data_IF_987893198974
#
_entry.id   IF_987893198974
#
_cell.length_a   1.000
_cell.length_b   1.000
_cell.length_c   1.000
_cell.angle_alpha   90.00
_cell.angle_beta   90.00
_cell.angle_gamma   90.00
#
_symmetry.space_group_name_H-M   'P 1'
#
loop_
_entity.id
_entity.type
_entity.pdbx_description
1 polymer ?
#
# COMPACT_ATOMS: atom_id res chain seq x y z
N UNK A 1 -20.16 1.76 8.32
CA UNK A 1 -20.84 0.71 8.77
C UNK A 1 -20.22 -0.35 7.71
N UNK A 2 -20.67 0.19 6.47
CA UNK A 2 -20.48 -1.37 5.86
C UNK A 2 -18.99 -1.40 5.25
N UNK A 3 -18.25 -0.37 5.34
CA UNK A 3 -16.79 -0.98 4.99
C UNK A 3 -16.18 -1.85 6.00
N UNK A 4 -16.47 -1.46 7.42
CA UNK A 4 -16.00 -2.06 8.26
C UNK A 4 -16.10 -3.83 8.41
N UNK A 5 -18.21 -3.78 8.24
CA UNK A 5 -18.32 -5.46 8.02
C UNK A 5 -17.77 -5.87 6.90
N UNK A 6 -17.79 -5.57 5.52
CA UNK A 6 -16.90 -5.82 4.79
C UNK A 6 -15.43 -6.39 5.00
N UNK A 7 -14.74 -5.43 5.47
CA UNK A 7 -13.27 -5.83 6.22
C UNK A 7 -13.18 -6.86 6.96
N UNK A 8 -14.23 -6.86 7.71
CA UNK A 8 -14.26 -8.03 8.82
C UNK A 8 -14.74 -9.69 8.20
N UNK A 9 -15.96 -9.64 7.16
CA UNK A 9 -15.83 -10.69 6.27
C UNK A 9 -15.13 -11.12 5.65
N UNK A 10 -14.87 -10.56 4.70
CA UNK A 10 -13.14 -10.90 4.16
C UNK A 10 -12.53 -11.15 4.91
N UNK A 11 -11.72 -10.74 5.84
CA UNK A 11 -10.99 -11.34 6.56
C UNK A 11 -10.86 -12.83 7.25
N UNK A 12 -12.53 -12.63 7.67
CA UNK A 12 -12.91 -14.23 7.83
C UNK A 12 -13.20 -14.98 7.60
N UNK A 13 -13.73 -15.17 6.40
CA UNK A 13 -14.31 -15.80 4.85
C UNK A 13 -13.20 -16.00 3.91
N UNK A 14 -12.18 -14.92 3.49
CA UNK A 14 -11.97 -14.50 2.26
C UNK A 14 -12.72 -14.21 1.52
N UNK A 15 -11.90 -13.37 -0.07
CA UNK A 15 -13.02 -12.80 -0.70
C UNK A 15 -14.35 -13.71 -1.61
N UNK A 16 -13.73 -14.95 -1.89
CA UNK A 16 -13.98 -15.64 -2.85
C UNK A 16 -15.50 -16.09 -1.98
N UNK A 17 -14.94 -16.36 -0.94
CA UNK A 17 -16.39 -17.34 0.27
C UNK A 17 -17.50 -15.98 0.44
N UNK A 18 -17.23 -14.60 0.76
CA UNK A 18 -17.74 -13.76 1.03
C UNK A 18 -18.53 -13.32 0.70
N UNK A 19 -19.96 -13.14 0.57
CA UNK A 19 -21.27 -12.61 0.04
C UNK A 19 -21.70 -11.44 0.32
N UNK A 20 -22.60 -10.52 -0.64
CA UNK A 20 -23.38 -9.32 -0.13
C UNK A 20 -23.87 -9.37 1.10
N UNK A 21 -25.09 -10.63 1.09
CA UNK A 21 -25.61 -10.86 2.07
C UNK A 21 -25.40 -11.35 3.94
N UNK A 22 -23.68 -11.64 3.20
CA UNK A 22 -23.02 -11.95 4.71
C UNK A 22 -22.60 -10.35 5.34
N UNK A 23 -21.95 -9.35 4.29
CA UNK A 23 -21.78 -8.10 4.86
C UNK A 23 -23.29 -7.18 4.63
N UNK A 24 -24.12 -7.44 4.09
CA UNK A 24 -25.00 -6.68 4.81
C UNK A 24 -26.02 -7.20 6.06
N UNK A 25 -26.07 -8.82 6.44
CA UNK A 25 -26.43 -9.11 7.75
C UNK A 25 -25.56 -8.67 8.79
N UNK A 26 -24.10 -8.74 8.90
CA UNK A 26 -23.40 -8.10 9.67
C UNK A 26 -23.63 -6.36 9.78
N UNK A 27 -23.38 -5.87 8.64
CA UNK A 27 -23.77 -4.75 9.09
C UNK A 27 -24.92 -3.79 9.36
N UNK A 28 -26.38 -4.77 9.52
CA UNK A 28 -27.35 -4.65 9.97
C UNK A 28 -28.51 -4.07 9.37
N UNK A 29 -27.91 -4.41 7.43
CA UNK A 29 -28.98 -3.95 6.70
C UNK A 29 -29.11 -4.88 5.57
N UNK A 30 -30.47 -4.45 4.94
CA UNK A 30 -31.07 -5.40 3.99
C UNK A 30 -30.37 -5.50 2.71
N UNK A 31 -30.21 -6.37 1.96
CA UNK A 31 -29.92 -6.15 0.57
C UNK A 31 -30.06 -5.12 -0.40
N UNK A 32 -31.40 -4.74 -0.08
CA UNK A 32 -31.36 -3.45 -1.15
C UNK A 32 -30.45 -2.21 -0.55
N UNK A 33 -30.86 -1.83 0.64
CA UNK A 33 -29.90 -0.84 1.33
C UNK A 33 -28.78 -1.11 0.78
N UNK A 34 -27.83 -2.56 0.70
CA UNK A 34 -26.52 -2.62 0.18
C UNK A 34 -26.29 -1.59 -1.17
N UNK A 35 -27.23 -2.73 -1.60
CA UNK A 35 -27.17 -1.73 -3.41
C UNK A 35 -27.66 -0.76 -3.75
N UNK A 36 -28.12 0.00 -2.84
CA UNK A 36 -27.69 1.18 -2.87
C UNK A 36 -26.80 2.06 -2.88
N UNK A 37 -25.55 1.89 -1.98
CA UNK A 37 -24.35 1.89 -2.03
C UNK A 37 -23.30 1.63 -2.70
N UNK A 38 -23.02 0.12 -3.01
CA UNK A 38 -22.71 -0.36 -3.92
C UNK A 38 -22.89 -1.96 -4.83
N UNK A 39 -22.47 -1.59 -6.47
CA UNK A 39 -23.52 -2.24 -6.95
C UNK A 39 -22.71 -3.74 -6.84
N UNK A 40 -21.94 -3.93 -6.22
CA UNK A 40 -21.21 -5.49 -6.26
C UNK A 40 -20.16 -5.41 -4.87
N UNK A 41 -19.91 -6.95 -5.14
CA UNK A 41 -19.07 -7.34 -3.85
C UNK A 41 -17.42 -6.89 -4.58
N UNK A 42 -17.10 -6.70 -5.41
CA UNK A 42 -15.91 -5.67 -5.87
C UNK A 42 -15.73 -4.67 -5.49
N UNK A 43 -16.92 -3.67 -5.66
CA UNK A 43 -17.12 -2.51 -5.20
C UNK A 43 -16.69 -2.27 -3.62
N UNK A 44 -17.17 -2.79 -2.73
CA UNK A 44 -17.09 -3.32 -1.58
C UNK A 44 -15.47 -3.29 -1.00
N UNK A 45 -15.21 -4.30 -1.81
CA UNK A 45 -13.85 -4.95 -1.41
C UNK A 45 -12.35 -3.84 -2.01
N UNK A 46 -12.62 -3.22 -3.11
CA UNK A 46 -11.79 -2.53 -3.44
C UNK A 46 -12.13 -0.85 -2.37
N UNK A 47 -13.24 -0.50 -1.97
CA UNK A 47 -13.34 0.17 -0.84
C UNK A 47 -12.74 -0.12 0.34
N UNK A 48 -13.02 -1.13 0.77
CA UNK A 48 -12.27 -1.55 2.07
C UNK A 48 -10.88 -1.60 1.56
N UNK A 49 -10.26 -2.23 0.87
CA UNK A 49 -8.55 -2.04 0.04
C UNK A 49 -7.87 -0.61 0.86
N UNK A 50 -8.71 0.30 -0.33
CA UNK A 50 -8.39 1.69 -0.08
C UNK A 50 -8.25 2.57 1.09
N UNK A 51 -9.62 2.28 2.00
CA UNK A 51 -9.77 2.50 3.32
C UNK A 51 -8.36 1.90 4.22
N UNK A 52 -8.03 0.78 4.14
CA UNK A 52 -7.32 -0.17 4.85
C UNK A 52 -5.56 1.09 4.50
N UNK A 53 -5.68 1.07 3.03
CA UNK A 53 -4.36 1.42 2.45
C UNK A 53 -4.40 2.84 3.16
N UNK A 54 -4.98 3.65 3.01
CA UNK A 54 -4.94 5.33 3.84
C UNK A 54 -4.82 5.46 5.02
N UNK A 55 -5.50 4.36 5.76
CA UNK A 55 -5.19 4.69 7.28
C UNK A 55 -3.84 3.95 7.35
N UNK A 56 -3.53 3.08 6.68
CA UNK A 56 -1.73 2.66 7.10
C UNK A 56 -0.65 3.74 6.78
N UNK A 57 -1.05 4.28 5.16
CA UNK A 57 -0.50 5.58 5.05
C UNK A 57 -0.71 6.75 5.92
N UNK A 58 -1.65 6.84 6.84
CA UNK A 58 -1.93 7.92 7.41
C UNK A 58 -0.93 7.60 8.93
N UNK A 59 -0.94 6.68 9.54
CA UNK A 59 -0.42 6.17 10.50
C UNK A 59 1.23 5.86 10.29
N UNK A 60 1.33 5.34 9.48
CA UNK A 60 3.09 5.27 8.46
C UNK A 60 3.80 6.47 8.60
N UNK A 61 2.68 7.74 8.25
CA UNK A 61 2.73 9.59 8.36
C UNK A 61 3.49 9.57 9.56
N UNK A 62 2.64 9.39 10.26
CA UNK A 62 2.53 9.76 11.89
C UNK A 62 4.08 9.15 12.80
N UNK A 63 4.75 8.19 12.48
CA UNK A 63 5.53 7.25 13.08
C UNK A 63 7.02 7.48 12.49
N UNK A 64 6.97 8.11 10.84
CA UNK A 64 8.09 8.62 10.14
C UNK A 64 8.49 10.10 11.00
N UNK A 65 7.41 10.66 11.30
CA UNK A 65 7.52 12.41 11.36
C UNK A 65 8.10 12.38 13.07
N UNK A 66 7.90 10.94 14.13
CA UNK A 66 8.76 10.80 15.24
C UNK A 66 10.18 11.10 15.26
N UNK A 67 10.61 10.34 13.81
CA UNK A 67 12.14 10.42 13.78
C UNK A 67 12.42 11.69 13.72
N UNK A 68 14.31 12.27 14.52
CA UNK A 68 14.18 13.54 14.33
C UNK A 68 15.00 13.94 12.50
N UNK A 69 15.83 12.80 12.14
CA UNK A 69 16.65 13.08 10.79
C UNK A 69 15.36 12.81 9.74
N UNK A 70 15.96 13.68 9.01
CA UNK A 70 15.11 12.91 7.57
C UNK A 70 15.39 12.54 6.77
N UNK A 71 16.73 11.66 6.78
CA UNK A 71 17.17 10.89 6.35
C UNK A 71 16.45 9.23 6.77
N UNK A 72 16.53 9.35 8.04
CA UNK A 72 15.90 8.31 8.75
C UNK A 72 14.47 8.11 8.49
N UNK A 73 13.72 9.58 8.63
CA UNK A 73 12.23 9.22 8.29
C UNK A 73 12.09 9.18 6.66
N UNK A 74 13.06 8.91 5.82
CA UNK A 74 12.86 8.45 4.28
C UNK A 74 12.84 7.12 4.30
N UNK A 75 14.00 7.00 4.70
CA UNK A 75 14.77 4.94 5.02
C UNK A 75 13.14 4.34 5.78
N UNK A 76 13.04 4.78 6.69
CA UNK A 76 11.96 4.27 7.36
C UNK A 76 10.51 4.17 6.57
N UNK A 77 10.09 5.14 6.24
CA UNK A 77 9.10 5.24 5.51
C UNK A 77 9.30 4.55 4.07
N UNK A 78 10.05 4.30 3.35
CA UNK A 78 9.92 3.45 2.06
C UNK A 78 10.60 1.76 2.48
N UNK A 79 11.24 1.94 3.97
CA UNK A 79 11.16 0.22 4.42
C UNK A 79 10.07 -0.05 4.65
N UNK A 80 9.27 0.46 5.55
CA UNK A 80 7.83 -0.11 6.22
C UNK A 80 6.66 0.00 4.98
N UNK A 81 6.87 0.84 4.20
CA UNK A 81 5.89 0.82 2.01
C UNK A 81 6.20 -0.60 1.82
N UNK A 82 7.57 -0.80 1.67
CA UNK A 82 7.66 -2.36 1.10
C UNK A 82 7.43 -3.83 2.17
N UNK A 83 7.72 -3.55 3.14
CA UNK A 83 7.04 -4.76 4.34
C UNK A 83 5.56 -4.42 4.01
N UNK A 84 4.49 -3.68 4.50
CA UNK A 84 3.09 -3.72 4.27
C UNK A 84 3.27 -4.28 3.17
N UNK A 85 3.67 -4.41 2.09
CA UNK A 85 2.94 -4.33 0.42
C UNK A 85 3.25 -6.06 0.76
N UNK A 86 4.29 -6.74 1.08
CA UNK A 86 4.59 -8.22 1.35
C UNK A 86 3.32 -8.90 2.49
N UNK A 87 3.11 -8.03 3.49
CA UNK A 87 1.90 -8.39 4.10
C UNK A 87 0.26 -8.63 3.75
N UNK A 88 0.00 -7.26 2.83
CA UNK A 88 -1.43 -7.80 1.90
C UNK A 88 -0.90 -8.79 0.92
N UNK A 89 -0.06 -8.64 0.11
CA UNK A 89 0.20 -9.88 -0.90
C UNK A 89 -0.13 -10.96 -0.38
N UNK A 90 0.35 -11.56 0.48
CA UNK A 90 0.73 -12.58 1.09
C UNK A 90 -0.95 -13.07 1.71
N UNK A 91 -2.02 -11.93 2.34
CA UNK A 91 -3.09 -12.41 2.49
C UNK A 91 -4.16 -12.46 1.68
N UNK A 92 -4.46 -11.35 0.44
CA UNK A 92 -4.57 -11.19 -0.92
C UNK A 92 -4.42 -12.61 -1.35
N UNK A 93 -3.77 -13.15 -2.13
CA UNK A 93 -2.92 -14.14 -2.46
C UNK A 93 -3.65 -15.67 -2.20
N UNK A 94 -3.95 -15.91 -1.08
CA UNK A 94 -4.75 -16.87 -0.41
C UNK A 94 -6.27 -16.80 -0.35
N UNK A 95 -7.00 -15.51 -1.09
CA UNK A 95 -8.07 -15.06 -0.53
C UNK A 95 -9.02 -15.05 -1.81
N UNK A 96 -7.99 -14.81 -2.97
CA UNK A 96 -8.63 -14.22 -4.47
C UNK A 96 -8.15 -15.51 -5.49
N UNK A 97 -8.92 -16.14 -5.71
CA UNK A 97 -8.95 -17.29 -7.46
C UNK A 97 -8.69 -16.52 -8.21
N UNK A 98 -9.36 -15.53 -8.46
CA UNK A 98 -9.19 -14.76 -10.03
C UNK A 98 -9.31 -13.58 -9.80
N UNK A 99 -7.92 -12.86 -9.77
CA UNK A 99 -7.89 -11.40 -9.63
C UNK A 99 -8.60 -10.37 -11.00
N UNK A 100 -8.49 -11.19 -12.37
CA UNK A 100 -8.73 -10.04 -13.53
C UNK A 100 -9.76 -9.39 -13.54
N UNK A 101 -11.02 -9.69 -12.72
CA UNK A 101 -12.33 -8.59 -12.57
C UNK A 101 -11.65 -6.91 -11.41
N UNK A 102 -10.99 -7.33 -10.76
CA UNK A 102 -10.04 -6.35 -10.20
C UNK A 102 -8.93 -5.55 -10.49
N UNK A 103 -8.25 -6.10 -11.36
CA UNK A 103 -7.23 -5.61 -11.68
C UNK A 103 -7.48 -4.08 -11.74
N UNK A 104 -8.35 -3.62 -12.72
CA UNK A 104 -8.33 -1.90 -13.39
C UNK A 104 -9.01 -1.24 -12.07
N UNK A 105 -9.55 -1.95 -11.08
CA UNK A 105 -9.98 -1.53 -10.03
C UNK A 105 -8.71 -1.30 -8.92
N UNK A 106 -7.78 -1.89 -8.42
CA UNK A 106 -6.54 -1.81 -8.17
C UNK A 106 -5.45 -1.17 -8.75
N UNK A 107 -5.54 -0.71 -10.06
CA UNK A 107 -5.19 0.72 -10.80
C UNK A 107 -5.79 2.03 -10.03
N UNK A 108 -6.71 2.08 -9.50
CA UNK A 108 -7.45 3.29 -9.15
C UNK A 108 -6.95 3.44 -8.18
N UNK A 109 -6.71 2.39 -7.17
CA UNK A 109 -6.08 2.49 -5.50
C UNK A 109 -5.11 2.86 -5.61
N UNK A 110 -4.16 1.94 -6.76
CA UNK A 110 -2.72 2.45 -6.60
C UNK A 110 -2.33 4.50 -6.75
N UNK A 111 -3.18 4.48 -8.02
CA UNK A 111 -2.63 6.03 -8.50
C UNK A 111 -3.21 6.97 -7.11
N UNK A 112 -4.31 6.89 -6.72
CA UNK A 112 -4.73 7.50 -5.28
C UNK A 112 -3.64 7.60 -4.88
N UNK A 113 -3.34 6.30 -4.12
CA UNK A 113 -1.98 5.83 -2.98
C UNK A 113 -0.81 6.68 -3.13
N UNK A 114 -0.57 6.38 -4.41
CA UNK A 114 0.59 6.92 -5.06
C UNK A 114 0.42 8.48 -5.09
N UNK A 115 -0.15 9.13 -5.56
CA UNK A 115 -0.41 10.72 -5.58
C UNK A 115 -0.18 11.45 -3.88
N UNK A 116 -0.59 10.76 -2.69
CA UNK A 116 -0.82 10.62 -1.25
C UNK A 116 0.69 10.52 -0.53
N UNK A 117 1.62 9.47 -1.42
CA UNK A 117 2.78 9.20 -0.82
C UNK A 117 4.01 10.09 -1.35
N UNK A 118 3.83 10.18 -2.57
CA UNK A 118 4.65 11.10 -3.62
C UNK A 118 4.91 12.17 -3.18
N UNK A 119 4.00 12.95 -2.73
CA UNK A 119 3.47 14.48 -2.22
C UNK A 119 4.35 14.31 -0.44
N UNK A 120 4.33 13.08 -0.37
CA UNK A 120 4.36 13.11 1.28
C UNK A 120 6.22 13.01 1.57
N UNK A 121 6.55 11.91 0.44
CA UNK A 121 8.13 11.84 0.17
C UNK A 121 8.93 13.28 -0.32
N UNK A 122 8.20 14.31 -0.81
CA UNK A 122 8.84 15.88 -1.37
C UNK A 122 8.78 16.43 -0.60
N UNK A 123 7.47 16.45 0.36
CA UNK A 123 7.72 17.19 1.24
C UNK A 123 8.48 17.35 2.63
N UNK A 124 9.38 16.16 2.96
CA UNK A 124 10.53 15.07 3.39
C UNK A 124 11.52 15.91 2.74
N UNK A 125 11.84 15.54 1.38
CA UNK A 125 12.97 16.23 0.38
C UNK A 125 13.05 17.45 0.69
N UNK A 126 12.03 18.38 0.50
CA UNK A 126 12.19 19.49 0.72
C UNK A 126 12.42 20.08 1.69
N UNK A 127 11.87 19.59 2.95
CA UNK A 127 12.74 19.93 4.07
C UNK A 127 14.08 19.55 4.66
N UNK A 128 14.37 18.41 3.42
CA UNK A 128 16.30 17.86 4.05
C UNK A 128 16.79 18.73 3.39
N UNK A 129 16.48 19.57 2.16
CA UNK A 129 16.97 20.59 1.40
C UNK A 129 17.07 21.76 2.15
N UNK A 130 16.18 22.54 2.89
CA UNK A 130 16.13 23.78 3.49
C UNK A 130 16.79 23.40 4.86
N UNK A 131 17.19 22.32 5.42
CA UNK A 131 18.19 22.19 6.57
C UNK A 131 19.46 21.66 6.16
N UNK A 132 19.92 21.77 4.69
CA UNK A 132 21.06 21.19 4.33
C UNK A 132 21.20 19.58 4.17
N UNK A 133 20.60 19.08 4.59
CA UNK A 133 20.36 17.59 4.89
C UNK A 133 21.24 17.25 3.34
N UNK A 134 20.43 17.37 2.21
CA UNK A 134 20.55 17.15 1.45
C UNK A 134 20.64 18.16 0.06
N UNK A 135 21.20 18.04 -0.67
CA UNK A 135 21.85 18.92 -2.14
C UNK A 135 21.77 18.24 -3.48
N UNK A 136 20.19 18.07 -3.77
CA UNK A 136 19.61 18.13 -5.54
C UNK A 136 19.40 19.45 -6.19
N UNK A 137 20.27 19.01 -7.35
CA UNK A 137 20.01 19.54 -8.66
C UNK A 137 18.41 19.39 -9.29
N UNK A 138 17.94 18.37 -9.19
CA UNK A 138 16.80 18.22 -9.32
C UNK A 138 15.50 18.39 -8.50
N UNK A 139 14.15 18.55 -9.09
CA UNK A 139 12.86 18.87 -8.42
C UNK A 139 12.82 18.41 -7.19
N UNK A 140 12.32 18.41 -6.14
CA UNK A 140 12.30 17.47 -4.89
C UNK A 140 11.03 16.68 -5.52
N UNK A 141 9.97 17.06 -6.12
CA UNK A 141 9.19 16.31 -6.62
C UNK A 141 9.13 14.74 -7.55
N UNK A 142 10.33 15.23 -8.53
CA UNK A 142 10.79 14.71 -9.55
C UNK A 142 11.79 13.40 -8.84
N UNK A 143 12.36 13.62 -7.66
CA UNK A 143 13.24 12.69 -6.48
C UNK A 143 12.27 12.06 -5.99
N UNK A 144 11.25 12.78 -5.32
CA UNK A 144 9.56 11.72 -4.74
C UNK A 144 9.75 10.66 -5.15
N UNK A 145 9.27 10.93 -6.65
CA UNK A 145 8.27 9.91 -7.57
C UNK A 145 9.27 9.01 -8.04
N UNK A 146 10.76 9.11 -8.31
CA UNK A 146 11.71 8.27 -8.51
C UNK A 146 12.64 7.72 -7.75
N UNK A 147 12.29 8.12 -6.22
CA UNK A 147 12.34 6.77 -5.07
C UNK A 147 10.97 6.00 -4.32
N UNK A 148 9.51 6.70 -4.95
CA UNK A 148 8.39 5.87 -4.73
C UNK A 148 8.62 5.20 -6.18
N UNK A 149 8.94 4.92 -7.26
CA UNK A 149 9.01 4.00 -8.12
C UNK A 149 9.80 3.15 -8.02
N UNK A 150 11.40 3.25 -7.78
CA UNK A 150 11.92 2.40 -7.06
C UNK A 150 11.59 1.66 -5.92
N UNK A 151 10.86 1.91 -5.14
CA UNK A 151 10.57 0.99 -3.96
C UNK A 151 9.52 0.33 -4.53
N UNK A 152 8.56 0.54 -5.52
CA UNK A 152 7.78 0.12 -6.14
C UNK A 152 8.15 -1.42 -7.11
N UNK A 153 9.33 -1.04 -8.30
CA UNK A 153 10.10 -2.22 -8.87
C UNK A 153 10.74 -2.87 -7.96
N UNK A 154 11.19 -2.48 -6.78
CA UNK A 154 11.95 -3.80 -5.80
C UNK A 154 11.02 -4.78 -5.16
N UNK A 155 9.82 -4.37 -4.83
CA UNK A 155 8.55 -5.00 -4.30
C UNK A 155 8.32 -6.04 -5.26
N UNK A 156 7.78 -5.56 -6.84
CA UNK A 156 7.25 -6.32 -7.50
C UNK A 156 8.31 -6.91 -8.45
N UNK A 157 9.75 -7.01 -8.27
CA UNK A 157 10.71 -8.03 -8.68
C UNK A 157 10.21 -8.89 -7.74
N UNK A 158 10.32 -8.90 -6.20
CA UNK A 158 10.63 -9.79 -5.48
C UNK A 158 8.80 -10.93 -5.65
N UNK A 159 7.76 -9.92 -5.85
CA UNK A 159 6.36 -10.56 -6.26
C UNK A 159 6.56 -11.29 -7.51
N UNK A 160 7.32 -10.74 -8.40
CA UNK A 160 7.19 -11.78 -9.54
C UNK A 160 8.10 -12.99 -9.35
N UNK A 161 9.11 -13.12 -9.17
CA UNK A 161 10.01 -13.75 -8.86
C UNK A 161 9.75 -15.03 -8.19
N UNK A 162 8.99 -14.64 -6.49
CA UNK A 162 8.47 -15.58 -5.91
C UNK A 162 7.30 -16.17 -6.42
N UNK A 163 6.24 -15.73 -7.30
CA UNK A 163 4.91 -15.81 -8.20
C UNK A 163 5.59 -17.47 -8.75
N UNK A 164 6.64 -17.44 -10.04
CA UNK A 164 7.18 -18.11 -10.73
C UNK A 164 7.97 -19.70 -9.62
N UNK A 165 8.89 -19.60 -8.47
CA UNK A 165 9.30 -20.26 -8.13
C UNK A 165 8.67 -20.83 -6.87
N UNK A 166 7.96 -19.78 -5.81
CA UNK A 166 7.24 -20.67 -4.92
C UNK A 166 6.74 -19.35 -4.06
N UNK A 167 5.08 -19.38 -3.83
CA UNK A 167 4.29 -18.80 -3.69
C UNK A 167 4.59 -17.69 -2.06
N UNK A 168 4.80 -18.99 -1.39
CA UNK A 168 4.90 -18.93 0.32
C UNK A 168 6.03 -18.58 0.44
N UNK A 169 7.62 -18.05 0.00
CA UNK A 169 9.31 -18.13 0.41
C UNK A 169 9.02 -16.46 -0.05
N UNK A 170 8.04 -16.02 -0.23
CA UNK A 170 8.31 -14.40 -0.42
C UNK A 170 8.72 -13.40 0.14
N UNK A 171 10.24 -13.16 0.45
CA UNK A 171 10.78 -13.09 1.37
C UNK A 171 11.03 -11.19 1.22
N UNK A 172 10.02 -10.20 1.62
CA UNK A 172 10.44 -9.06 1.17
C UNK A 172 11.62 -8.48 2.06
N UNK A 173 12.42 -8.84 3.22
CA UNK A 173 13.66 -8.48 3.78
C UNK A 173 14.80 -8.17 2.49
N UNK A 174 14.96 -8.82 1.29
CA UNK A 174 15.73 -8.66 0.78
C UNK A 174 15.39 -7.34 -0.34
N UNK A 175 14.03 -7.04 -0.80
CA UNK A 175 13.65 -5.73 -1.40
C UNK A 175 14.55 -4.97 -0.34
N UNK A 176 13.64 -4.73 1.27
CA UNK A 176 14.07 -3.69 1.94
C UNK A 176 15.50 -3.51 2.21
N UNK A 177 16.09 -4.67 2.28
CA UNK A 177 17.49 -4.61 2.19
C UNK A 177 18.38 -4.05 1.35
N UNK A 178 18.06 -4.18 -0.21
CA UNK A 178 18.22 -3.53 -0.85
C UNK A 178 17.87 -1.52 -1.29
N UNK A 179 16.60 -1.58 -1.05
CA UNK A 179 16.37 -0.27 -0.92
C UNK A 179 16.88 0.82 0.29
N UNK A 180 17.22 0.18 1.46
CA UNK A 180 18.26 0.78 2.27
C UNK A 180 19.45 1.00 2.21
N UNK A 181 20.33 0.15 1.40
CA UNK A 181 21.46 0.54 0.84
C UNK A 181 21.46 1.27 -0.40
N UNK A 182 20.45 1.22 -1.51
CA UNK A 182 20.08 2.57 -2.64
C UNK A 182 20.37 3.46 -1.97
N UNK A 183 19.77 3.83 -0.66
CA UNK A 183 19.43 5.27 0.01
C UNK A 183 20.06 5.87 0.98
N UNK A 184 21.16 5.10 1.25
CA UNK A 184 22.32 5.75 1.87
C UNK A 184 23.41 5.76 0.29
N UNK A 185 23.62 5.53 -0.49
CA UNK A 185 24.00 5.98 -1.88
C UNK A 185 24.00 7.29 -2.30
N UNK A 186 22.35 7.63 -2.01
CA UNK A 186 21.52 8.52 -2.62
C UNK A 186 21.72 9.66 -1.58
N UNK A 187 21.27 9.39 -0.50
CA UNK A 187 20.73 10.48 0.78
C UNK A 187 22.16 11.00 1.62
N UNK A 188 23.36 9.70 1.66
CA UNK A 188 24.55 10.02 2.66
C UNK A 188 24.22 9.27 3.47
#
# INVERSE_FOLDING_TARGET
>A
MILRSGSECFARYGYDKTTLDDIGRRAGLNKASLYYYFKNKEEIFIAVVLADTQTFIADLKVKTQAFPDVRRQIRFYLSERIRRYGEVLHLTRRSIENWQPLEAMFDEVYQVTKALEVVFLAEMLKRGVANNAFNFTEPTASVAESLFHLSDALKHEVAYTTQHLRPEAADFSIAVERMERLLKLILG
#
